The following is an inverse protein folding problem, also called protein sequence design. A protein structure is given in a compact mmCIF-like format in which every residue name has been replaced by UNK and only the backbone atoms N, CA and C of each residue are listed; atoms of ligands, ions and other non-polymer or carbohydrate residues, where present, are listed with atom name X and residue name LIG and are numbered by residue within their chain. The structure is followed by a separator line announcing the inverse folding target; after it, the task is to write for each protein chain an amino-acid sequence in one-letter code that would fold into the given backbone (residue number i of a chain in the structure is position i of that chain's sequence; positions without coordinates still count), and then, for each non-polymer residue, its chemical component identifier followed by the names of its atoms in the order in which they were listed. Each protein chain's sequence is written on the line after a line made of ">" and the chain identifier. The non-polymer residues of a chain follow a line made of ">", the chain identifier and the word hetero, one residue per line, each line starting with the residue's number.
data_IF_620971808035
#
_entry.id   IF_620971808035
#
_cell.length_a   1.000
_cell.length_b   1.000
_cell.length_c   1.000
_cell.angle_alpha   90.00
_cell.angle_beta   90.00
_cell.angle_gamma   90.00
#
_symmetry.space_group_name_H-M   'P 1'
#
loop_
_entity.id
_entity.type
_entity.pdbx_description
1 polymer ?
#
# COMPACT_ATOMS: atom_id res chain seq x y z
N UNK A 1 -45.11 44.02 -19.04
CA UNK A 1 -44.16 43.68 -18.13
C UNK A 1 -44.18 41.91 -17.94
N UNK A 2 -42.68 41.63 -17.83
CA UNK A 2 -42.09 40.64 -17.43
C UNK A 2 -43.67 39.74 -15.99
N UNK A 3 -43.38 38.42 -16.14
CA UNK A 3 -42.26 37.43 -16.95
C UNK A 3 -42.93 36.14 -16.04
N UNK A 4 -42.79 35.09 -16.48
CA UNK A 4 -43.88 33.75 -15.63
C UNK A 4 -43.50 32.59 -15.28
N UNK A 5 -43.62 31.85 -14.65
CA UNK A 5 -43.77 30.19 -14.43
C UNK A 5 -42.85 29.21 -13.07
N UNK A 6 -43.63 28.66 -12.34
CA UNK A 6 -44.42 27.32 -12.68
C UNK A 6 -44.52 26.04 -11.83
N UNK A 7 -45.28 25.40 -11.49
CA UNK A 7 -45.67 24.85 -10.00
C UNK A 7 -45.23 23.17 -10.20
N UNK A 8 -45.34 22.71 -8.91
CA UNK A 8 -44.99 21.39 -8.80
C UNK A 8 -45.95 20.69 -7.66
N UNK A 9 -46.40 19.43 -8.53
CA UNK A 9 -47.78 18.41 -7.40
C UNK A 9 -47.63 17.67 -7.36
N UNK A 10 -48.73 16.94 -6.16
CA UNK A 10 -49.04 15.98 -5.60
C UNK A 10 -49.32 15.12 -6.53
N UNK A 11 -48.86 14.00 -5.80
CA UNK A 11 -49.40 12.58 -6.23
C UNK A 11 -48.91 11.13 -6.38
N UNK A 12 -49.71 10.17 -6.15
CA UNK A 12 -48.88 8.78 -5.37
C UNK A 12 -49.05 7.55 -5.73
N UNK A 13 -48.81 6.60 -5.61
CA UNK A 13 -48.58 5.28 -6.07
C UNK A 13 -48.05 4.40 -7.39
N UNK A 14 -46.98 3.66 -7.06
CA UNK A 14 -46.63 2.31 -8.25
C UNK A 14 -45.41 2.36 -8.96
N UNK A 15 -44.56 1.08 -9.57
CA UNK A 15 -44.28 -0.13 -8.35
C UNK A 15 -42.63 -0.33 -8.23
N UNK A 16 -42.53 -1.60 -7.58
CA UNK A 16 -40.95 -1.80 -6.87
C UNK A 16 -40.65 -1.60 -8.65
N UNK A 17 -39.23 -1.62 -7.98
CA UNK A 17 -37.97 -2.49 -9.10
C UNK A 17 -36.75 -2.66 -7.37
N UNK A 18 -36.64 -3.74 -7.25
CA UNK A 18 -35.50 -4.40 -6.42
C UNK A 18 -34.76 -4.62 -6.91
N UNK A 19 -33.52 -3.58 -6.57
CA UNK A 19 -32.43 -3.88 -6.69
C UNK A 19 -31.33 -4.18 -5.49
N UNK A 20 -30.47 -5.15 -4.88
CA UNK A 20 -30.15 -5.93 -4.08
C UNK A 20 -29.44 -4.72 -2.77
N UNK A 21 -30.29 -4.57 -2.05
CA UNK A 21 -29.50 -4.51 -0.24
C UNK A 21 -28.37 -3.74 -0.41
N UNK A 22 -28.13 -2.03 -0.30
CA UNK A 22 -27.25 -1.27 0.42
C UNK A 22 -28.04 -1.05 2.01
N UNK A 23 -27.57 -2.46 2.61
CA UNK A 23 -27.65 -2.18 3.98
C UNK A 23 -26.15 -3.05 4.91
N UNK A 24 -24.80 -2.55 5.37
CA UNK A 24 -24.30 -3.16 5.45
C UNK A 24 -22.93 -1.97 6.40
N UNK A 25 -22.76 -1.82 7.66
CA UNK A 25 -21.70 -1.03 7.91
C UNK A 25 -20.01 -0.96 8.07
N UNK A 26 -19.84 0.14 7.45
CA UNK A 26 -18.32 0.32 7.28
C UNK A 26 -17.33 1.62 6.37
N UNK A 27 -17.78 2.47 7.56
CA UNK A 27 -17.00 3.58 7.50
C UNK A 27 -15.55 3.11 7.40
N UNK A 28 -14.85 3.68 6.45
CA UNK A 28 -13.18 3.75 6.69
C UNK A 28 -12.58 2.40 6.19
N UNK A 29 -13.47 1.16 6.37
CA UNK A 29 -12.21 -0.29 6.12
C UNK A 29 -11.79 -0.25 4.85
N UNK A 30 -13.13 0.07 3.96
CA UNK A 30 -12.74 -0.34 2.73
C UNK A 30 -11.90 0.14 1.89
N UNK A 31 -11.73 1.32 2.05
CA UNK A 31 -10.21 2.30 0.95
C UNK A 31 -8.92 1.47 1.00
N UNK A 32 -8.88 1.27 2.11
CA UNK A 32 -7.44 0.65 2.26
C UNK A 32 -7.11 -0.69 2.17
N UNK A 33 -8.31 -1.92 2.38
CA UNK A 33 -8.33 -2.82 2.09
C UNK A 33 -8.05 -3.07 0.26
N UNK A 34 -8.48 -2.15 -0.69
CA UNK A 34 -9.11 -1.77 -1.96
C UNK A 34 -7.20 -1.28 -2.87
N UNK A 35 -6.69 -0.79 -1.74
CA UNK A 35 -5.55 -0.22 -2.02
C UNK A 35 -4.47 -1.22 -1.89
N UNK A 36 -4.86 -2.38 -0.80
CA UNK A 36 -3.55 -3.34 -0.67
C UNK A 36 -4.14 -4.52 -1.95
N UNK A 37 -4.88 -5.10 -1.93
CA UNK A 37 -5.66 -5.85 -3.21
C UNK A 37 -5.25 -5.09 -4.60
N UNK A 38 -5.50 -4.27 -4.73
CA UNK A 38 -4.10 -3.17 -5.79
C UNK A 38 -3.07 -3.69 -6.21
N UNK A 39 -2.66 -3.13 -4.90
CA UNK A 39 -0.69 -3.29 -4.70
C UNK A 39 -0.45 -4.63 -4.40
N UNK A 40 -1.08 -5.74 -4.70
CA UNK A 40 -0.76 -7.01 -4.87
C UNK A 40 -1.07 -7.30 -6.04
N UNK A 41 -1.96 -6.73 -6.66
CA UNK A 41 -2.00 -7.38 -8.34
C UNK A 41 -0.85 -6.36 -9.07
N UNK A 42 -0.55 -5.41 -8.72
CA UNK A 42 0.90 -5.11 -9.26
C UNK A 42 1.92 -5.25 -8.62
N UNK A 43 2.18 -6.22 -7.62
CA UNK A 43 3.23 -6.49 -6.98
C UNK A 43 3.84 -7.84 -8.09
N UNK A 44 2.67 -8.44 -8.84
CA UNK A 44 3.32 -9.86 -9.68
C UNK A 44 3.41 -8.87 -11.14
N UNK A 45 3.66 -7.56 -11.11
CA UNK A 45 4.10 -7.09 -12.34
C UNK A 45 5.58 -7.23 -12.66
N UNK A 46 6.56 -7.33 -14.31
CA UNK A 46 7.44 -7.36 -14.26
C UNK A 46 8.30 -6.11 -13.58
N UNK A 47 7.91 -4.90 -13.51
CA UNK A 47 8.15 -3.63 -13.12
C UNK A 47 8.38 -4.07 -11.73
N UNK A 48 7.67 -4.81 -10.82
CA UNK A 48 7.56 -4.70 -9.36
C UNK A 48 8.99 -5.89 -9.12
N UNK A 49 8.94 -6.86 -9.84
CA UNK A 49 10.21 -8.37 -9.80
C UNK A 49 11.29 -7.44 -9.88
N UNK A 50 11.74 -6.73 -10.46
CA UNK A 50 12.82 -5.71 -11.05
C UNK A 50 13.13 -4.65 -9.87
N UNK A 51 12.55 -4.05 -9.33
CA UNK A 51 12.90 -3.28 -8.08
C UNK A 51 12.69 -4.09 -6.87
N UNK A 52 11.88 -4.86 -6.36
CA UNK A 52 11.95 -6.17 -5.41
C UNK A 52 13.95 -6.65 -5.83
N UNK A 53 14.12 -7.21 -6.96
CA UNK A 53 15.57 -7.67 -7.12
C UNK A 53 16.44 -7.36 -6.80
N UNK A 54 16.28 -5.89 -7.16
CA UNK A 54 17.34 -4.57 -6.98
C UNK A 54 17.52 -4.19 -5.45
N UNK A 55 16.48 -4.14 -4.91
CA UNK A 55 15.90 -3.89 -3.41
C UNK A 55 16.89 -5.44 -2.40
N UNK A 56 15.99 -6.72 -3.19
CA UNK A 56 17.25 -7.46 -2.79
C UNK A 56 18.52 -7.73 -2.49
N UNK A 57 19.14 -7.44 -3.83
CA UNK A 57 20.77 -7.08 -3.97
C UNK A 57 21.02 -5.78 -3.00
N UNK A 58 20.40 -5.07 -2.80
CA UNK A 58 21.08 -3.65 -1.84
C UNK A 58 21.29 -4.10 -0.67
N UNK A 59 19.98 -4.85 -0.11
CA UNK A 59 19.33 -5.49 1.62
C UNK A 59 21.08 -6.74 1.95
N UNK A 60 20.69 -7.75 0.80
CA UNK A 60 21.64 -8.45 1.12
C UNK A 60 23.02 -7.88 1.06
N UNK A 61 23.46 -7.34 0.42
CA UNK A 61 24.95 -6.43 0.48
C UNK A 61 25.29 -5.59 1.38
N UNK A 62 24.20 -5.07 2.41
CA UNK A 62 24.12 -3.89 3.06
C UNK A 62 23.53 -4.41 4.50
N UNK A 63 23.00 -4.89 4.69
CA UNK A 63 22.04 -5.87 5.77
C UNK A 63 20.50 -5.43 5.89
N UNK A 64 19.75 -6.08 6.26
CA UNK A 64 18.60 -5.53 6.50
C UNK A 64 18.39 -5.13 7.85
N UNK A 65 19.12 -5.58 8.87
CA UNK A 65 18.86 -4.92 10.31
C UNK A 65 19.36 -3.30 10.51
N UNK A 66 19.88 -2.81 9.48
CA UNK A 66 20.27 -0.92 9.52
C UNK A 66 18.68 -0.36 9.12
N UNK A 67 18.62 0.46 10.04
CA UNK A 67 17.75 1.41 9.84
C UNK A 67 18.10 2.53 8.96
N UNK A 68 18.96 2.91 8.21
CA UNK A 68 19.52 3.61 7.15
C UNK A 68 19.43 3.14 5.90
N UNK A 69 19.85 1.63 6.19
CA UNK A 69 19.53 1.07 4.90
C UNK A 69 17.96 0.47 4.18
N UNK A 70 17.54 0.60 5.02
CA UNK A 70 15.56 0.08 5.11
C UNK A 70 15.25 1.57 4.82
N UNK A 71 15.95 2.77 5.21
CA UNK A 71 15.44 3.92 5.04
C UNK A 71 15.07 4.31 3.12
N UNK A 72 16.67 4.11 3.19
CA UNK A 72 17.53 4.33 1.68
C UNK A 72 16.54 3.34 0.69
N UNK A 73 16.24 2.39 0.69
CA UNK A 73 15.39 1.37 0.24
C UNK A 73 14.01 1.37 -0.27
N UNK A 74 13.53 1.79 1.07
CA UNK A 74 12.06 2.54 0.81
C UNK A 74 12.05 3.69 0.43
N UNK A 75 12.88 4.80 0.23
CA UNK A 75 12.69 5.81 -0.11
C UNK A 75 13.33 5.38 -1.73
N UNK A 76 14.07 4.61 -2.23
CA UNK A 76 14.12 4.34 -3.82
C UNK A 76 12.93 3.70 -4.38
N UNK A 77 12.53 2.90 -3.47
CA UNK A 77 10.98 1.90 -3.77
C UNK A 77 10.00 3.47 -4.17
N UNK A 78 9.64 4.06 -3.21
CA UNK A 78 8.31 4.85 -2.87
C UNK A 78 8.85 5.94 -5.09
N UNK A 79 9.95 6.37 -4.56
CA UNK A 79 10.39 7.36 -5.86
C UNK A 79 10.53 6.17 -7.32
N UNK A 80 10.86 5.33 -7.50
CA UNK A 80 10.87 4.10 -8.16
C UNK A 80 8.80 3.84 -8.91
N UNK A 81 8.56 3.79 -7.77
CA UNK A 81 7.05 3.24 -7.90
C UNK A 81 6.19 4.48 -8.04
N UNK A 82 6.65 6.03 -7.69
CA UNK A 82 5.71 7.00 -8.07
C UNK A 82 6.40 7.33 -10.00
N UNK A 83 7.29 6.82 -10.04
CA UNK A 83 7.67 7.16 -11.67
C UNK A 83 7.09 6.42 -12.48
N UNK A 84 7.07 5.30 -12.23
CA UNK A 84 6.63 4.22 -12.65
C UNK A 84 5.07 3.98 -12.74
N UNK A 85 4.26 4.51 -12.34
CA UNK A 85 2.97 4.86 -12.40
C UNK A 85 2.17 6.04 -11.65
N UNK A 86 2.52 6.65 -12.86
CA UNK A 86 1.66 8.10 -12.50
C UNK A 86 0.26 8.04 -12.41
N UNK A 87 -0.08 8.34 -11.28
CA UNK A 87 -1.75 8.83 -11.61
C UNK A 87 -2.18 8.09 -10.03
N UNK A 88 -1.41 7.08 -9.09
CA UNK A 88 -1.25 6.54 -7.96
C UNK A 88 -1.53 7.38 -6.93
N UNK A 89 -2.24 7.74 -6.16
CA UNK A 89 -2.25 8.31 -4.99
C UNK A 89 -0.86 7.87 -3.71
N UNK A 90 -0.55 9.14 -3.12
CA UNK A 90 0.72 8.89 -2.70
C UNK A 90 0.51 7.87 -1.71
N UNK A 91 -1.14 7.43 -0.52
CA UNK A 91 -0.64 6.17 0.08
C UNK A 91 -0.73 5.23 -0.63
N UNK A 92 -1.17 4.73 -2.02
CA UNK A 92 -1.14 3.84 -2.91
C UNK A 92 0.50 3.71 -3.28
N UNK A 93 1.10 4.41 -3.64
CA UNK A 93 2.49 4.34 -3.33
C UNK A 93 2.90 3.92 -2.11
N UNK A 94 2.93 4.51 -1.09
CA UNK A 94 3.54 3.67 -0.01
C UNK A 94 3.25 2.58 0.47
N UNK A 95 1.93 2.16 0.20
CA UNK A 95 1.10 0.76 0.27
C UNK A 95 2.14 -0.33 -0.48
N UNK A 96 2.15 0.17 -2.14
CA UNK A 96 3.33 -0.53 -3.11
C UNK A 96 4.67 -1.05 -2.51
N UNK A 97 5.09 0.24 -2.23
CA UNK A 97 6.38 -0.29 -1.56
C UNK A 97 6.66 -0.36 -0.70
N UNK A 98 5.95 -0.54 0.52
CA UNK A 98 6.35 -1.69 1.42
C UNK A 98 5.85 -2.94 1.30
N UNK A 99 4.36 -3.18 0.29
CA UNK A 99 4.70 -4.66 -0.28
C UNK A 99 5.57 -5.02 -0.81
N UNK A 100 6.68 -4.11 -1.88
CA UNK A 100 7.63 -4.57 -2.35
C UNK A 100 8.75 -5.15 -1.72
N UNK A 101 9.04 -3.85 -0.48
CA UNK A 101 10.22 -4.24 1.00
C UNK A 101 9.77 -5.61 1.44
N UNK A 102 8.47 -5.70 1.87
CA UNK A 102 8.43 -7.00 2.40
C UNK A 102 8.58 -8.27 1.85
N UNK A 103 8.64 -8.05 0.26
CA UNK A 103 8.50 -9.15 -0.86
C UNK A 103 10.28 -9.73 -0.87
N UNK A 104 10.79 -8.28 -0.88
CA UNK A 104 12.39 -8.38 -0.85
C UNK A 104 12.52 -9.34 0.53
N UNK A 105 12.51 -8.96 1.45
CA UNK A 105 12.79 -9.71 2.72
C UNK A 105 11.97 -10.60 2.86
N UNK A 106 11.19 -11.46 2.53
CA UNK A 106 10.99 -12.52 2.17
C UNK A 106 11.71 -13.68 1.09
N UNK A 107 12.25 -13.31 -0.13
CA UNK A 107 13.63 -13.52 -1.15
C UNK A 107 14.62 -13.86 -0.22
N UNK A 108 14.94 -12.76 0.32
CA UNK A 108 15.86 -12.60 1.39
C UNK A 108 15.79 -13.99 2.72
N UNK A 109 14.72 -14.16 3.31
CA UNK A 109 14.39 -15.59 4.15
C UNK A 109 14.28 -16.43 3.26
N UNK A 110 13.95 -16.62 1.98
CA UNK A 110 14.14 -17.52 1.58
C UNK A 110 15.24 -18.60 0.91
N UNK A 111 16.60 -17.36 0.83
CA UNK A 111 17.62 -17.65 0.37
C UNK A 111 18.64 -18.07 1.59
N UNK A 112 18.32 -17.92 2.65
CA UNK A 112 18.99 -17.84 3.59
C UNK A 112 18.67 -19.17 4.71
N UNK A 113 19.96 -19.36 5.26
CA UNK A 113 20.00 -20.71 6.25
C UNK A 113 19.34 -19.89 7.76
N UNK A 114 17.85 -20.00 7.65
CA UNK A 114 18.11 -19.29 9.27
C UNK A 114 18.53 -20.37 10.64
N UNK A 115 19.53 -19.38 11.15
CA UNK A 115 19.85 -19.50 12.84
C UNK A 115 19.10 -19.50 13.68
N UNK A 116 19.69 -19.35 15.41
CA UNK A 116 18.55 -19.10 16.31
C UNK A 116 18.06 -17.36 16.15
N UNK A 117 17.06 -17.17 16.48
CA UNK A 117 16.34 -16.19 15.99
C UNK A 117 16.18 -15.80 17.87
N UNK A 118 16.65 -13.96 18.11
CA UNK A 118 16.32 -13.82 18.81
C UNK A 118 15.23 -13.01 19.14
N UNK A 119 14.19 -13.52 20.05
CA UNK A 119 13.01 -12.63 19.88
C UNK A 119 13.04 -11.37 20.71
N UNK A 120 14.01 -11.52 21.59
CA UNK A 120 13.96 -10.08 22.67
C UNK A 120 14.57 -8.83 22.14
N UNK A 121 15.20 -9.01 20.97
CA UNK A 121 15.37 -8.17 19.72
C UNK A 121 14.16 -7.83 18.63
N UNK A 122 13.31 -8.16 18.34
CA UNK A 122 11.93 -8.27 17.59
C UNK A 122 11.51 -6.59 18.14
N UNK A 123 11.34 -6.23 19.58
CA UNK A 123 11.00 -4.76 20.11
C UNK A 123 11.93 -3.64 19.37
N UNK A 124 13.56 -3.93 19.11
CA UNK A 124 14.37 -3.14 18.70
C UNK A 124 14.38 -2.95 17.06
N UNK A 125 14.15 -4.35 16.68
CA UNK A 125 13.63 -4.44 15.41
C UNK A 125 12.88 -3.51 14.59
N UNK A 126 11.84 -3.53 15.50
CA UNK A 126 10.35 -2.62 15.05
C UNK A 126 11.08 -0.97 15.45
N UNK A 127 11.28 -0.68 16.61
CA UNK A 127 11.48 0.48 16.54
C UNK A 127 12.61 1.30 15.61
N UNK A 128 13.55 0.07 15.05
CA UNK A 128 14.40 0.34 13.95
C UNK A 128 13.79 0.72 12.38
N UNK A 129 12.68 0.05 12.01
CA UNK A 129 11.86 0.16 11.03
C UNK A 129 10.70 1.38 11.22
N UNK A 130 10.71 1.42 12.61
CA UNK A 130 9.74 2.77 13.14
C UNK A 130 10.39 3.82 12.69
N UNK A 131 11.96 4.17 13.09
CA UNK A 131 12.72 5.53 12.57
C UNK A 131 12.89 5.28 11.11
N UNK A 132 13.45 4.36 10.53
CA UNK A 132 13.51 4.33 9.19
C UNK A 132 12.19 5.12 7.95
N UNK A 133 10.96 4.36 8.92
CA UNK A 133 9.58 5.19 8.19
C UNK A 133 9.63 6.46 8.38
N UNK A 134 9.55 7.03 9.71
CA UNK A 134 9.99 8.22 10.16
C UNK A 134 10.52 9.05 9.45
N UNK A 135 11.75 8.60 9.21
CA UNK A 135 12.44 9.42 7.51
C UNK A 135 12.53 9.73 6.82
N UNK A 136 11.43 8.41 5.87
CA UNK A 136 11.08 8.39 5.04
C UNK A 136 9.43 9.30 4.31
N UNK A 137 9.08 9.17 5.49
CA UNK A 137 7.58 9.76 5.41
C UNK A 137 6.88 11.23 5.90
N UNK A 138 8.04 11.13 6.90
CA UNK A 138 7.53 12.50 7.66
C UNK A 138 8.07 13.66 6.80
#
# INVERSE_FOLDING_TARGET
>A
GQGPYGPGQQGPYGPSQQGPGSYGPSGQVSSVSASVSSAASRLSSPAASSRVSSTVSSLASSGPSDASVVSSALSNLVSQVSASQPGLSGCDVIVQALLELVSALVHILGSSSLGQVDYNGASYSAQRLSQALGNTLG
#
